data_IF_250115511653
#
_entry.id   IF_250115511653
#
_cell.length_a   1.000
_cell.length_b   1.000
_cell.length_c   1.000
_cell.angle_alpha   90.00
_cell.angle_beta   90.00
_cell.angle_gamma   90.00
#
_symmetry.space_group_name_H-M   'P 1'
#
loop_
_entity.id
_entity.type
_entity.pdbx_description
1 polymer ?
#
# COMPACT_ATOMS: atom_id res chain seq x y z
N UNK A 1 -13.68 26.66 -13.67
CA UNK A 1 -12.54 25.60 -13.16
C UNK A 1 -11.93 26.89 -12.51
N UNK A 2 -11.73 26.76 -11.04
CA UNK A 2 -10.30 27.63 -10.37
C UNK A 2 -9.39 28.23 -11.01
N UNK A 3 -8.77 28.96 -11.51
CA UNK A 3 -7.90 29.58 -12.45
C UNK A 3 -6.50 29.54 -11.49
N UNK A 4 -5.28 28.39 -11.52
CA UNK A 4 -4.26 28.34 -10.76
C UNK A 4 -4.02 28.27 -9.47
N UNK A 5 -4.48 27.27 -8.48
CA UNK A 5 -4.91 26.90 -7.45
C UNK A 5 -3.07 26.75 -6.59
N UNK A 6 -3.11 27.62 -5.70
CA UNK A 6 -2.06 27.36 -4.44
C UNK A 6 -1.78 26.09 -3.74
N UNK A 7 -2.59 25.01 -4.26
CA UNK A 7 -2.68 23.88 -2.94
C UNK A 7 -4.13 22.96 -3.92
N UNK A 8 -3.40 21.46 -4.06
CA UNK A 8 -4.21 20.46 -4.44
C UNK A 8 -3.78 19.60 -3.11
N UNK A 9 -5.21 19.24 -3.20
CA UNK A 9 -5.36 18.06 -1.71
C UNK A 9 -5.68 16.86 -2.75
N UNK A 10 -5.70 15.75 -2.82
CA UNK A 10 -5.98 14.31 -3.38
C UNK A 10 -5.44 13.42 -2.50
N UNK A 11 -6.49 12.77 -2.52
CA UNK A 11 -6.65 11.14 -1.52
C UNK A 11 -6.81 10.29 -2.65
N UNK A 12 -5.92 9.25 -2.70
CA UNK A 12 -5.94 8.10 -3.66
C UNK A 12 -6.12 8.65 -5.00
N UNK A 13 -5.39 9.06 -5.44
CA UNK A 13 -5.39 9.58 -6.94
C UNK A 13 -5.39 8.71 -7.70
N UNK A 14 -4.69 7.71 -7.66
CA UNK A 14 -4.60 6.38 -8.30
C UNK A 14 -4.80 5.07 -8.59
N UNK A 15 -5.62 4.83 -7.63
CA UNK A 15 -6.50 3.78 -6.66
C UNK A 15 -7.43 3.47 -8.19
N UNK A 16 -7.32 1.98 -8.54
CA UNK A 16 -8.11 1.43 -9.61
C UNK A 16 -6.97 1.74 -11.27
N UNK A 17 -6.03 2.46 -10.86
CA UNK A 17 -5.50 2.63 -12.44
C UNK A 17 -4.75 1.23 -12.17
N UNK A 18 -4.25 0.86 -13.51
CA UNK A 18 -3.22 0.07 -13.97
C UNK A 18 -2.01 1.15 -13.76
N UNK A 19 -0.39 0.16 -13.85
CA UNK A 19 0.47 0.86 -13.63
C UNK A 19 0.99 1.86 -15.04
N UNK A 20 0.31 2.24 -16.01
CA UNK A 20 0.62 2.91 -17.63
C UNK A 20 -0.30 3.94 -16.92
N UNK A 21 -1.31 4.13 -16.10
CA UNK A 21 -2.06 5.09 -16.00
C UNK A 21 -1.82 6.20 -14.72
N UNK A 22 -1.33 5.06 -13.94
CA UNK A 22 -0.66 5.39 -12.80
C UNK A 22 0.82 6.30 -12.83
N UNK A 23 1.61 5.86 -13.85
CA UNK A 23 2.23 7.27 -14.15
C UNK A 23 2.12 7.98 -15.10
N UNK A 24 1.12 8.41 -15.80
CA UNK A 24 1.00 9.49 -16.68
C UNK A 24 0.13 10.04 -15.53
N UNK A 25 -0.78 9.84 -14.27
CA UNK A 25 -1.24 10.40 -13.36
C UNK A 25 -0.08 11.41 -12.68
N UNK A 26 0.89 10.87 -12.10
CA UNK A 26 2.02 11.27 -11.50
C UNK A 26 2.96 12.24 -12.22
N UNK A 27 3.02 12.11 -13.70
CA UNK A 27 3.73 12.93 -15.04
C UNK A 27 3.39 14.06 -14.59
N UNK A 28 1.40 14.08 -14.82
CA UNK A 28 0.18 15.48 -14.98
C UNK A 28 0.87 15.73 -13.26
N UNK A 29 0.83 15.22 -12.34
CA UNK A 29 0.70 15.79 -10.61
C UNK A 29 2.00 16.33 -11.00
N UNK A 30 3.10 16.16 -11.14
CA UNK A 30 4.81 16.71 -11.13
C UNK A 30 4.62 17.54 -12.05
N UNK A 31 4.41 18.08 -13.15
CA UNK A 31 3.96 18.96 -14.19
C UNK A 31 2.68 20.48 -13.63
N UNK A 32 2.12 20.43 -12.54
CA UNK A 32 1.26 20.97 -12.47
C UNK A 32 1.95 21.51 -11.19
N UNK A 33 3.03 20.74 -10.33
CA UNK A 33 3.40 21.37 -9.34
C UNK A 33 4.85 22.11 -9.70
N UNK A 34 5.62 21.80 -10.78
CA UNK A 34 6.56 22.78 -11.16
C UNK A 34 6.05 23.35 -12.25
N UNK A 35 4.95 23.55 -12.55
CA UNK A 35 4.36 24.88 -13.40
C UNK A 35 4.39 26.36 -13.04
N UNK A 36 3.77 25.90 -11.85
CA UNK A 36 2.47 26.68 -11.16
C UNK A 36 2.55 27.70 -9.89
N UNK A 37 3.94 27.08 -9.32
CA UNK A 37 4.10 27.36 -7.74
C UNK A 37 3.25 26.42 -6.85
N UNK A 38 2.44 25.54 -7.47
CA UNK A 38 1.58 24.75 -6.49
C UNK A 38 1.99 23.92 -5.71
N UNK A 39 1.17 23.65 -4.43
CA UNK A 39 1.82 22.39 -3.73
C UNK A 39 0.91 21.22 -3.92
N UNK A 40 1.20 20.30 -3.70
CA UNK A 40 0.40 19.36 -3.54
C UNK A 40 0.48 18.66 -2.56
N UNK A 41 -0.04 17.98 -2.01
CA UNK A 41 -0.57 17.17 -0.43
C UNK A 41 -1.61 15.65 -0.90
N UNK A 42 -0.70 14.69 -1.61
CA UNK A 42 -1.34 13.76 -1.76
C UNK A 42 -1.76 12.19 -0.98
N UNK A 43 -2.70 11.40 -0.35
CA UNK A 43 -2.31 10.70 0.50
C UNK A 43 -2.63 9.40 -0.63
N UNK A 44 -1.69 8.88 0.06
CA UNK A 44 -1.41 6.92 -0.99
C UNK A 44 -0.85 5.60 -0.26
N UNK A 45 -1.43 4.91 -0.56
CA UNK A 45 -0.51 3.54 0.03
C UNK A 45 0.13 2.85 -1.08
N UNK A 46 0.02 3.22 -2.38
CA UNK A 46 1.16 3.54 -3.62
C UNK A 46 2.30 3.63 -3.61
N UNK A 47 3.18 3.42 -2.83
CA UNK A 47 4.55 3.58 -2.52
C UNK A 47 5.86 3.49 -3.95
N UNK A 48 5.22 3.22 -5.14
CA UNK A 48 5.72 3.30 -6.10
C UNK A 48 5.74 4.88 -6.56
N UNK A 49 4.36 4.82 -6.82
CA UNK A 49 3.97 6.42 -6.90
C UNK A 49 4.08 7.54 -6.36
N UNK A 50 4.07 7.19 -4.70
CA UNK A 50 4.49 8.40 -3.40
C UNK A 50 5.80 8.93 -3.70
N UNK A 51 6.89 7.78 -4.34
CA UNK A 51 7.94 7.59 -3.83
C UNK A 51 8.73 8.64 -5.17
N UNK A 52 7.67 8.51 -6.46
CA UNK A 52 7.92 9.11 -7.79
C UNK A 52 7.52 10.42 -7.62
N UNK A 53 6.59 10.53 -6.50
CA UNK A 53 5.26 12.22 -6.82
C UNK A 53 6.49 13.14 -5.56
N UNK A 54 6.56 12.84 -4.21
CA UNK A 54 6.96 13.28 -3.01
C UNK A 54 8.45 13.95 -3.46
N UNK A 55 7.96 15.36 -2.46
CA UNK A 55 9.37 15.78 -2.21
C UNK A 55 9.68 15.44 -0.88
N UNK A 56 8.77 15.62 0.16
CA UNK A 56 8.49 15.01 1.40
C UNK A 56 7.30 14.26 1.94
N UNK A 57 7.53 13.51 2.57
CA UNK A 57 7.03 12.03 3.16
C UNK A 57 6.49 12.16 4.50
N UNK A 58 5.00 11.54 4.82
CA UNK A 58 4.88 11.81 5.93
C UNK A 58 4.58 10.77 6.34
N UNK A 59 4.61 9.26 7.32
CA UNK A 59 3.65 8.10 7.58
C UNK A 59 3.09 8.34 8.92
N UNK A 60 1.55 7.67 8.59
CA UNK A 60 1.07 8.01 9.76
C UNK A 60 0.51 6.41 10.48
N UNK A 61 0.61 6.29 12.08
CA UNK A 61 -0.06 5.23 12.10
C UNK A 61 0.17 5.48 13.89
N UNK A 62 -0.63 4.57 14.60
CA UNK A 62 -1.14 4.65 16.02
C UNK A 62 -1.54 6.01 16.59
N UNK A 63 -2.22 6.72 15.67
CA UNK A 63 -2.91 7.83 15.99
C UNK A 63 -2.03 9.25 15.91
N UNK A 64 -0.28 9.13 15.60
CA UNK A 64 0.15 10.05 15.06
C UNK A 64 1.38 9.64 14.22
N UNK A 65 2.54 10.23 13.95
CA UNK A 65 3.32 10.25 13.02
C UNK A 65 4.78 9.07 13.49
N UNK A 66 4.60 8.30 12.34
CA UNK A 66 5.65 7.01 12.64
C UNK A 66 6.83 7.64 12.08
N UNK A 67 6.98 8.32 10.85
CA UNK A 67 8.07 8.93 10.18
C UNK A 67 7.53 10.02 9.59
N UNK A 68 8.47 10.64 9.42
CA UNK A 68 8.93 12.10 8.33
C UNK A 68 10.50 12.06 7.81
N UNK A 69 10.18 12.76 6.59
CA UNK A 69 11.41 12.97 5.89
C UNK A 69 11.06 13.21 4.49
N UNK A 70 12.48 13.15 3.52
CA UNK A 70 12.75 13.06 2.19
C UNK A 70 11.98 11.93 2.60
N UNK A 71 12.12 11.18 0.65
CA UNK A 71 12.03 10.04 -0.13
C UNK A 71 12.62 9.33 0.56
N UNK A 72 14.30 9.59 0.10
CA UNK A 72 15.52 8.87 0.93
C UNK A 72 15.86 8.49 2.25
N UNK A 73 15.32 9.58 2.78
CA UNK A 73 15.07 9.02 4.60
C UNK A 73 14.15 8.03 4.50
N UNK A 74 12.91 8.05 4.32
CA UNK A 74 11.58 7.48 4.49
C UNK A 74 12.64 5.56 4.04
N UNK A 75 12.85 5.59 2.96
CA UNK A 75 13.52 4.24 2.10
C UNK A 75 14.69 4.11 3.01
N UNK A 76 15.27 4.78 3.77
CA UNK A 76 16.73 4.31 4.48
C UNK A 76 16.25 4.60 6.28
N UNK A 77 14.94 4.56 6.25
CA UNK A 77 14.73 4.88 7.95
C UNK A 77 14.82 3.19 8.90
N UNK A 78 15.45 3.83 9.83
CA UNK A 78 16.27 2.45 10.81
C UNK A 78 14.64 1.59 11.54
N UNK A 79 13.33 2.54 11.10
CA UNK A 79 12.28 1.85 11.90
C UNK A 79 11.74 0.67 11.02
N UNK A 80 11.32 -0.24 11.70
CA UNK A 80 11.13 -1.79 11.06
C UNK A 80 9.78 -1.70 11.12
N UNK A 81 8.89 -0.54 11.65
CA UNK A 81 7.35 -0.39 11.23
C UNK A 81 7.33 0.29 9.41
N UNK A 82 8.06 1.12 9.50
CA UNK A 82 8.40 1.83 8.22
C UNK A 82 9.02 1.01 6.94
N UNK A 83 10.04 -0.36 7.37
CA UNK A 83 10.46 -0.72 5.85
C UNK A 83 9.55 -1.88 6.03
N UNK A 84 8.75 -2.25 6.69
CA UNK A 84 7.71 -3.11 6.69
C UNK A 84 6.78 -3.00 5.41
N UNK A 85 5.99 -1.61 6.09
CA UNK A 85 5.23 -0.99 5.22
C UNK A 85 5.82 -0.27 3.92
N UNK A 86 6.70 0.29 3.79
CA UNK A 86 7.52 0.57 2.46
C UNK A 86 7.85 -0.77 1.55
N UNK A 87 8.02 -2.43 2.13
CA UNK A 87 8.33 -3.55 1.15
C UNK A 87 7.03 -3.88 0.87
N UNK A 88 5.77 -4.34 2.30
CA UNK A 88 4.55 -4.82 2.20
C UNK A 88 5.14 -6.07 2.59
N UNK A 89 5.95 -6.49 3.46
CA UNK A 89 6.14 -7.84 3.96
C UNK A 89 4.96 -8.20 5.13
N UNK A 90 4.61 -9.40 4.65
CA UNK A 90 3.40 -10.13 5.51
C UNK A 90 4.09 -9.99 7.44
N UNK A 91 5.30 -9.94 7.49
CA UNK A 91 5.77 -10.02 9.15
C UNK A 91 6.43 -8.98 9.76
N UNK A 92 6.11 -8.33 10.38
CA UNK A 92 7.01 -7.46 11.34
C UNK A 92 5.78 -6.51 12.89
N UNK A 93 6.39 -5.50 12.94
CA UNK A 93 6.03 -4.94 14.14
C UNK A 93 4.59 -4.15 13.84
N UNK A 94 4.10 -3.93 12.46
CA UNK A 94 2.46 -3.46 12.13
C UNK A 94 2.01 -4.91 12.54
N UNK A 95 0.83 -4.94 13.27
CA UNK A 95 0.22 -6.32 13.36
C UNK A 95 -1.03 -6.34 12.17
N UNK A 96 -1.38 -7.36 11.54
CA UNK A 96 -2.48 -7.43 10.55
C UNK A 96 -3.39 -8.22 11.61
N UNK A 97 -4.07 -6.76 11.65
CA UNK A 97 -5.22 -6.81 12.30
C UNK A 97 -6.49 -7.09 11.42
N UNK A 98 -6.15 -8.61 10.78
CA UNK A 98 -7.42 -9.19 10.25
C UNK A 98 -8.29 -9.48 11.49
N UNK A 99 -9.60 -8.09 11.43
CA UNK A 99 -10.33 -8.24 11.98
C UNK A 99 -11.42 -9.19 11.24
N UNK A 100 -12.24 -9.75 12.15
CA UNK A 100 -13.44 -10.74 12.37
C UNK A 100 -14.62 -9.96 12.02
N UNK A 101 -14.86 -9.38 10.92
CA UNK A 101 -15.97 -8.60 11.47
C UNK A 101 -16.68 -9.17 9.82
N UNK A 102 -16.88 -10.08 9.03
CA UNK A 102 -17.47 -10.37 8.14
C UNK A 102 -18.06 -11.93 8.45
N UNK A 103 -18.01 -12.37 10.15
CA UNK A 103 -18.98 -13.29 10.10
C UNK A 103 -20.06 -13.07 11.28
N UNK A 104 -20.52 -12.46 11.30
CA UNK A 104 -22.12 -12.50 12.18
C UNK A 104 -22.68 -12.75 11.18
N UNK A 105 -22.89 -14.41 11.03
CA UNK A 105 -24.35 -15.11 10.05
C UNK A 105 -23.77 -16.02 9.65
N UNK A 106 -22.73 -16.66 10.16
CA UNK A 106 -22.99 -18.91 9.72
C UNK A 106 -21.91 -19.14 10.78
N UNK A 107 -23.15 -20.51 11.35
CA UNK A 107 -22.20 -21.37 12.73
C UNK A 107 -21.20 -22.21 12.35
N UNK A 108 -20.51 -21.40 13.22
CA UNK A 108 -19.63 -22.48 13.41
C UNK A 108 -18.81 -24.05 12.92
N UNK A 109 -18.83 -24.02 11.45
CA UNK A 109 -18.41 -25.53 10.81
C UNK A 109 -17.25 -25.53 11.75
N UNK A 110 -16.84 -26.75 12.84
CA UNK A 110 -15.49 -27.41 13.16
C UNK A 110 -14.62 -27.57 12.18
N UNK A 111 -13.63 -27.21 12.07
CA UNK A 111 -12.43 -27.44 11.18
C UNK A 111 -12.25 -29.06 11.23
N UNK A 112 -12.59 -29.77 9.91
CA UNK A 112 -12.21 -31.42 9.63
C UNK A 112 -10.87 -31.66 9.79
N UNK A 113 -10.34 -32.80 10.26
CA UNK A 113 -8.91 -33.21 9.61
C UNK A 113 -9.02 -33.69 8.31
N UNK A 114 -7.47 -33.09 8.65
CA UNK A 114 -6.80 -33.22 6.60
C UNK A 114 -6.59 -34.64 6.77
N UNK A 115 -7.62 -35.21 6.11
CA UNK A 115 -7.27 -36.89 5.42
C UNK A 115 -6.07 -36.54 4.66
N UNK A 116 -4.63 -36.66 4.43
CA UNK A 116 -4.39 -37.77 3.77
C UNK A 116 -4.46 -38.40 2.45
N UNK A 117 -5.35 -38.24 1.44
CA UNK A 117 -5.03 -39.38 0.09
C UNK A 117 -3.65 -39.49 -0.31
N UNK A 118 -3.35 -40.66 0.46
CA UNK A 118 -2.46 -41.81 0.40
C UNK A 118 -2.80 -42.08 -1.39
N UNK A 119 -2.42 -41.87 -2.41
CA UNK A 119 -2.53 -42.09 -3.82
C UNK A 119 -1.13 -43.61 -3.58
N UNK A 120 -2.07 -44.78 -3.56
CA UNK A 120 -1.01 -45.70 -3.86
C UNK A 120 -1.25 -46.18 -5.61
N UNK A 121 -0.07 -45.89 -6.40
CA UNK A 121 0.53 -45.92 -7.54
C UNK A 121 0.71 -47.83 -7.30
N UNK A 122 0.14 -48.68 -7.88
CA UNK A 122 0.41 -49.92 -8.06
C UNK A 122 0.38 -50.25 -9.75
N UNK A 123 1.90 -50.27 -10.38
CA UNK A 123 1.99 -50.49 -11.30
C UNK A 123 1.77 -52.43 -11.56
N UNK A 124 1.58 -52.92 -12.42
CA UNK A 124 1.40 -54.46 -13.13
C UNK A 124 1.24 -54.19 -14.85
N UNK A 125 2.45 -53.90 -15.35
CA UNK A 125 2.38 -55.12 -16.28
C UNK A 125 1.61 -56.52 -16.50
N UNK A 126 0.98 -56.32 -17.75
CA UNK A 126 1.27 -57.54 -18.58
C UNK A 126 0.41 -57.80 -19.66
#
# INVERSE_FOLDING_TARGET
LALDPELLFSDEPTSGLDPIMTAVVDELTLKLTHGTHMTAVVVSHDMTSAFRIATRMIMLGHGGIVAQGTPDEIRNSPNPEVQQFIHGEADGPIPLNLSQEEHEGHQQVKPRPFVAARHRFHRKTA
#
